data_IF_677949167484
#
_entry.id   IF_677949167484
#
_cell.length_a   1.000
_cell.length_b   1.000
_cell.length_c   1.000
_cell.angle_alpha   90.00
_cell.angle_beta   90.00
_cell.angle_gamma   90.00
#
_symmetry.space_group_name_H-M   'P 1'
#
loop_
_entity.id
_entity.type
_entity.pdbx_description
1 polymer ?
#
# COMPACT_ATOMS: atom_id res chain seq x y z
N UNK A 1 3.62 -5.53 10.50
CA UNK A 1 4.93 -4.99 10.85
C UNK A 1 5.26 -3.38 10.14
N UNK A 2 5.84 -2.73 10.48
CA UNK A 2 5.46 -1.17 9.73
C UNK A 2 6.40 -1.30 8.85
N UNK A 3 6.43 -0.20 7.88
CA UNK A 3 7.22 0.72 6.64
C UNK A 3 8.42 0.98 7.46
N UNK A 4 8.34 1.57 8.42
CA UNK A 4 9.44 2.29 9.07
C UNK A 4 10.61 1.26 9.20
N UNK A 5 10.06 -0.10 10.26
CA UNK A 5 10.37 -0.62 10.53
C UNK A 5 11.46 -1.47 9.40
N UNK A 6 10.56 -1.89 8.13
CA UNK A 6 10.64 -2.89 7.05
C UNK A 6 12.49 -1.66 6.76
N UNK A 7 12.45 -0.19 6.65
CA UNK A 7 13.34 0.10 5.64
C UNK A 7 14.51 0.58 6.96
N UNK A 8 14.21 0.28 8.17
CA UNK A 8 15.34 0.33 9.26
C UNK A 8 16.63 -0.53 9.18
N UNK A 9 15.69 -1.85 9.15
CA UNK A 9 16.20 -3.21 8.40
C UNK A 9 16.82 -3.55 7.42
N UNK A 10 16.05 -3.05 6.30
CA UNK A 10 17.20 -2.97 5.10
C UNK A 10 18.62 -2.42 4.88
N UNK A 11 18.67 -0.95 6.02
CA UNK A 11 19.68 -0.26 6.40
C UNK A 11 19.81 0.76 5.45
N UNK A 12 18.53 1.26 4.84
CA UNK A 12 18.35 2.61 4.21
C UNK A 12 18.53 3.99 4.73
N UNK A 13 19.69 4.61 3.97
CA UNK A 13 20.55 5.76 3.67
C UNK A 13 19.89 6.96 3.89
N UNK A 14 20.19 7.91 4.07
CA UNK A 14 19.48 9.39 4.51
C UNK A 14 19.53 10.14 3.36
N UNK A 15 20.21 9.76 2.09
CA UNK A 15 19.85 10.22 1.24
C UNK A 15 18.44 10.17 -0.15
N UNK A 16 17.73 9.01 0.47
CA UNK A 16 16.37 9.05 0.16
C UNK A 16 14.84 10.02 0.65
N UNK A 17 14.29 10.19 -1.01
CA UNK A 17 13.33 11.48 -0.30
C UNK A 17 11.87 10.59 -0.43
N UNK A 18 11.79 9.33 -1.16
CA UNK A 18 10.93 8.94 -1.53
C UNK A 18 10.65 7.09 -1.21
N UNK A 19 9.52 6.64 -1.19
CA UNK A 19 9.70 4.83 -1.48
C UNK A 19 8.03 4.48 -2.02
N UNK A 20 8.62 4.09 -3.19
CA UNK A 20 7.71 3.22 -4.39
C UNK A 20 7.38 2.02 -4.00
N UNK A 21 5.83 1.54 -4.00
CA UNK A 21 5.37 0.44 -4.15
C UNK A 21 4.63 0.04 -5.11
N UNK A 22 5.04 -1.62 -5.26
CA UNK A 22 4.54 -2.20 -6.87
C UNK A 22 3.89 -3.20 -6.44
N UNK A 23 2.89 -3.52 -7.07
CA UNK A 23 2.16 -4.48 -7.06
C UNK A 23 2.70 -5.41 -7.68
N UNK A 24 2.15 -7.09 -7.45
CA UNK A 24 1.85 -8.13 -8.80
C UNK A 24 1.45 -7.75 -9.35
N UNK A 25 1.53 -8.01 -11.36
CA UNK A 25 1.24 -8.32 -12.33
C UNK A 25 0.48 -9.32 -13.02
N UNK A 26 -0.82 -9.92 -12.30
CA UNK A 26 -0.95 -11.15 -12.51
C UNK A 26 -2.63 -11.08 -12.65
N UNK A 27 -2.44 -12.70 -13.26
CA UNK A 27 -4.62 -12.53 -13.61
C UNK A 27 -4.90 -12.45 -11.95
N UNK A 28 -5.88 -11.43 -11.32
CA UNK A 28 -6.58 -11.94 -10.39
C UNK A 28 -8.22 -12.23 -10.98
N UNK A 29 -8.95 -13.15 -10.62
CA UNK A 29 -10.19 -13.59 -10.53
C UNK A 29 -10.50 -12.14 -9.08
N UNK A 30 -10.88 -11.55 -9.88
CA UNK A 30 -12.09 -10.05 -9.36
C UNK A 30 -13.01 -10.18 -9.56
N UNK A 31 -14.26 -9.91 -9.03
CA UNK A 31 -15.11 -9.79 -9.79
C UNK A 31 -15.34 -9.18 -10.93
N UNK A 32 -16.49 -9.19 -11.59
CA UNK A 32 -16.60 -8.98 -13.10
C UNK A 32 -16.71 -6.64 -13.20
N UNK A 33 -17.28 -6.55 -12.00
CA UNK A 33 -17.89 -5.05 -11.67
C UNK A 33 -15.99 -4.42 -11.68
N UNK A 34 -15.10 -4.90 -10.15
CA UNK A 34 -14.23 -4.46 -9.98
C UNK A 34 -12.76 -4.59 -10.88
N UNK A 35 -13.32 -5.71 -11.81
CA UNK A 35 -12.02 -6.58 -12.73
C UNK A 35 -12.52 -5.24 -13.70
N UNK A 36 -13.65 -4.84 -14.36
CA UNK A 36 -13.44 -4.08 -15.39
C UNK A 36 -13.24 -2.63 -15.17
N UNK A 37 -13.24 -2.13 -14.11
CA UNK A 37 -13.25 -0.76 -12.99
C UNK A 37 -11.21 -0.99 -13.13
N UNK A 38 -10.63 -1.96 -12.40
CA UNK A 38 -9.13 -1.76 -12.91
C UNK A 38 -8.50 -2.23 -14.33
N UNK A 39 -9.93 -2.71 -14.80
CA UNK A 39 -9.05 -2.65 -16.53
C UNK A 39 -9.44 -2.02 -17.02
N UNK A 40 -10.10 -1.14 -17.19
CA UNK A 40 -10.84 0.34 -17.79
C UNK A 40 -9.89 1.20 -17.70
N UNK A 41 -9.17 1.40 -16.24
CA UNK A 41 -8.05 2.67 -15.90
C UNK A 41 -6.55 1.60 -15.71
N UNK A 42 -6.49 0.83 -16.32
CA UNK A 42 -4.93 0.29 -15.68
C UNK A 42 -4.25 -0.48 -17.11
N UNK A 43 -4.13 -0.61 -18.03
CA UNK A 43 -4.49 -1.02 -19.27
C UNK A 43 -2.69 -0.97 -19.70
N UNK A 44 -1.79 -0.15 -19.16
CA UNK A 44 -0.36 -0.28 -19.42
C UNK A 44 0.49 0.39 -18.20
N UNK A 45 0.10 0.92 -17.43
CA UNK A 45 0.72 1.59 -16.05
C UNK A 45 1.15 0.47 -15.11
N UNK A 46 2.24 0.76 -14.26
CA UNK A 46 2.89 -0.13 -12.97
C UNK A 46 1.55 0.30 -12.15
N UNK A 47 0.85 -0.49 -11.56
CA UNK A 47 -0.04 -1.20 -10.63
C UNK A 47 1.20 -0.80 -9.34
N UNK A 48 1.32 0.65 -9.03
CA UNK A 48 1.76 1.17 -7.59
C UNK A 48 1.47 2.67 -7.36
N UNK A 49 2.09 2.68 -5.90
CA UNK A 49 1.87 4.30 -5.49
C UNK A 49 3.22 4.33 -4.37
N UNK A 50 3.51 6.29 -4.32
CA UNK A 50 4.36 6.20 -3.79
C UNK A 50 4.38 7.27 -2.53
N UNK A 51 4.90 7.45 -1.65
CA UNK A 51 4.96 7.87 -0.30
C UNK A 51 6.36 9.00 -0.36
N UNK A 52 6.35 10.02 0.16
CA UNK A 52 7.65 10.44 0.72
C UNK A 52 7.99 9.65 1.41
N UNK A 53 9.58 10.19 2.15
CA UNK A 53 10.17 9.12 3.00
C UNK A 53 9.81 9.55 4.36
N UNK A 54 9.24 10.86 4.73
CA UNK A 54 8.13 11.12 6.19
C UNK A 54 7.36 10.45 6.10
N UNK A 55 6.36 10.15 4.55
CA UNK A 55 4.90 9.88 4.89
C UNK A 55 5.23 8.10 5.24
N UNK A 56 6.20 7.53 4.37
CA UNK A 56 6.81 5.82 4.78
C UNK A 56 6.81 5.66 6.21
N UNK A 57 8.02 6.26 6.88
CA UNK A 57 8.17 6.86 8.02
C UNK A 57 7.40 6.92 9.23
N UNK A 58 5.83 7.24 8.51
CA UNK A 58 5.08 7.52 9.86
C UNK A 58 4.77 5.49 10.72
N UNK A 59 4.55 6.27 11.62
CA UNK A 59 4.07 4.37 12.51
C UNK A 59 3.12 4.39 12.09
N UNK A 60 1.58 4.62 11.66
CA UNK A 60 0.72 4.07 10.89
C UNK A 60 0.68 3.45 10.14
N UNK A 61 1.92 3.74 9.05
CA UNK A 61 1.73 3.08 7.83
C UNK A 61 2.60 1.62 7.42
N UNK A 62 1.88 0.85 7.28
CA UNK A 62 2.56 -0.63 7.53
C UNK A 62 2.21 -1.39 6.45
N UNK A 63 2.57 -3.32 6.65
CA UNK A 63 2.29 -3.86 5.68
C UNK A 63 1.44 -4.90 6.15
N UNK A 64 0.16 -5.07 5.99
CA UNK A 64 -0.33 -6.29 6.06
C UNK A 64 -0.87 -7.70 5.54
N UNK A 65 -0.34 -8.87 6.66
CA UNK A 65 -1.16 -10.31 5.61
C UNK A 65 -2.13 -11.06 6.32
N UNK A 66 -2.11 -10.06 7.36
CA UNK A 66 -3.68 -11.12 8.01
C UNK A 66 -4.50 -10.56 8.41
N UNK A 67 -5.82 -10.61 8.53
CA UNK A 67 -7.30 -9.85 8.70
C UNK A 67 -7.73 -10.72 9.77
N UNK A 68 -8.32 -10.27 10.71
CA UNK A 68 -9.02 -10.64 12.05
C UNK A 68 -8.50 -11.81 12.60
N UNK A 69 -7.00 -12.36 12.75
CA UNK A 69 -6.21 -13.26 12.75
C UNK A 69 -5.87 -14.35 11.58
N UNK A 70 -6.88 -14.05 10.66
CA UNK A 70 -6.80 -15.20 9.33
C UNK A 70 -6.29 -14.45 8.31
N UNK A 71 -5.66 -15.29 7.57
CA UNK A 71 -4.42 -14.83 6.36
C UNK A 71 -5.39 -14.12 5.51
N UNK A 72 -5.00 -12.79 4.98
CA UNK A 72 -5.76 -11.95 4.06
C UNK A 72 -5.89 -12.30 2.72
N UNK A 73 -7.59 -12.38 2.89
CA UNK A 73 -8.36 -13.15 1.52
C UNK A 73 -7.54 -11.88 0.67
N UNK A 74 -7.43 -13.13 -0.72
CA UNK A 74 -7.17 -12.47 -2.13
C UNK A 74 -8.10 -11.13 -2.71
N UNK A 75 -8.49 -10.89 -2.25
CA UNK A 75 -9.70 -10.00 -2.72
C UNK A 75 -9.48 -9.07 -2.01
N UNK A 76 -8.93 -8.69 -0.49
CA UNK A 76 -8.10 -7.41 0.55
C UNK A 76 -7.14 -7.55 -0.33
N UNK A 77 -6.04 -8.00 -0.83
CA UNK A 77 -5.19 -7.98 -1.32
C UNK A 77 -4.24 -8.85 -1.01
N UNK A 78 -4.58 -10.09 -0.37
CA UNK A 78 -3.35 -10.80 0.39
C UNK A 78 -2.42 -11.63 -1.14
N UNK A 79 -1.50 -11.96 -0.77
CA UNK A 79 -1.31 -12.33 0.55
C UNK A 79 -0.40 -10.81 1.53
N UNK A 80 -0.21 -9.95 0.48
CA UNK A 80 0.73 -8.73 0.72
C UNK A 80 0.26 -7.32 0.62
N UNK A 81 -0.39 -6.32 1.30
CA UNK A 81 -0.66 -5.10 1.33
C UNK A 81 -0.36 -4.13 1.57
N UNK A 82 0.25 -2.89 1.04
CA UNK A 82 0.27 -1.91 1.78
C UNK A 82 -0.69 -0.98 2.39
N UNK A 83 -0.62 -0.46 3.83
CA UNK A 83 -2.23 0.27 4.58
C UNK A 83 -1.32 1.50 4.67
N UNK A 84 -2.07 2.57 4.09
CA UNK A 84 -1.36 4.07 4.27
C UNK A 84 -2.71 4.45 5.40
N UNK A 85 -3.29 5.04 6.44
CA UNK A 85 -4.08 5.21 7.42
C UNK A 85 -5.23 6.99 6.83
N UNK A 86 -4.16 7.75 6.24
CA UNK A 86 -4.28 9.01 6.48
C UNK A 86 -4.75 9.14 4.55
N UNK A 87 -4.42 8.70 3.81
CA UNK A 87 -5.03 8.69 2.89
C UNK A 87 -5.78 7.55 1.86
N UNK A 88 -6.95 7.79 0.99
CA UNK A 88 -7.88 6.61 0.50
C UNK A 88 -7.61 5.85 0.18
N UNK A 89 -7.59 4.85 -0.19
CA UNK A 89 -7.78 3.03 -0.53
C UNK A 89 -6.44 3.73 -2.02
N UNK A 90 -7.00 4.48 -2.63
CA UNK A 90 -5.88 4.76 -4.02
C UNK A 90 -4.68 4.28 -3.76
N UNK A 91 -3.67 4.83 -2.70
CA UNK A 91 -2.74 4.80 -1.55
C UNK A 91 -2.45 3.34 -1.57
N UNK A 92 -3.00 2.15 -1.14
CA UNK A 92 -3.37 1.20 -0.39
C UNK A 92 -2.74 -0.30 -1.63
N UNK A 93 -1.64 -0.08 -1.64
CA UNK A 93 -1.33 -1.57 -2.49
C UNK A 93 -1.57 -2.75 -2.27
N UNK A 94 -2.71 -3.46 -3.11
CA UNK A 94 -2.87 -4.74 -3.10
C UNK A 94 -1.72 -5.37 -3.66
N UNK A 95 -1.81 -6.54 -3.06
CA UNK A 95 -0.49 -8.12 -3.59
C UNK A 95 0.93 -7.18 -3.82
N UNK A 96 1.21 -6.80 -2.72
CA UNK A 96 2.29 -5.64 -2.80
C UNK A 96 3.54 -6.82 -2.97
N UNK A 97 4.76 -6.24 -3.75
CA UNK A 97 5.12 -7.28 -4.66
C UNK A 97 7.04 -6.60 -4.24
N UNK A 98 6.60 -5.39 -4.39
CA UNK A 98 8.23 -4.97 -3.81
C UNK A 98 8.47 -3.38 -3.47
N UNK A 99 9.00 -2.99 -2.47
CA UNK A 99 9.26 -1.50 -2.14
C UNK A 99 10.62 -1.54 -2.42
N UNK A 100 10.97 -0.33 -3.40
CA UNK A 100 11.60 0.51 -3.76
C UNK A 100 11.70 2.12 -3.22
N UNK A 101 13.26 2.40 -2.79
CA UNK A 101 13.33 3.85 -2.22
C UNK A 101 14.28 4.11 -3.11
N UNK A 102 13.51 5.89 -3.50
CA UNK A 102 14.04 6.33 -4.62
C UNK A 102 14.42 8.17 -4.13
N UNK A 103 14.67 8.96 -4.88
CA UNK A 103 15.45 10.03 -4.98
C UNK A 103 14.17 10.68 -5.33
N UNK A 104 13.29 10.19 -5.84
CA UNK A 104 12.07 11.59 -6.27
C UNK A 104 10.53 9.93 -6.84
N UNK A 105 9.65 10.85 -5.87
CA UNK A 105 8.00 10.42 -5.69
C UNK A 105 7.76 9.87 -7.28
N UNK A 106 7.16 8.27 -7.61
CA UNK A 106 6.78 7.91 -9.15
C UNK A 106 5.74 7.93 -8.91
N UNK A 107 4.77 8.53 -9.71
CA UNK A 107 3.67 8.53 -9.37
C UNK A 107 2.60 7.60 -9.99
N UNK A 108 1.83 6.56 -9.27
CA UNK A 108 0.85 5.74 -9.76
C UNK A 108 -0.42 6.87 -10.69
N UNK A 109 -0.97 5.65 -11.05
CA UNK A 109 -1.96 6.23 -12.23
C UNK A 109 -2.60 6.81 -11.61
N UNK A 110 -3.27 6.24 -10.59
CA UNK A 110 -4.52 6.77 -9.69
C UNK A 110 -3.87 8.14 -9.28
N UNK A 111 -2.98 8.37 -8.65
CA UNK A 111 -2.45 9.51 -8.15
C UNK A 111 -2.20 10.27 -9.24
N UNK A 112 -2.06 10.39 -10.76
CA UNK A 112 -2.19 10.84 -11.79
C UNK A 112 -3.25 11.31 -11.99
N UNK A 113 -4.22 10.44 -11.90
CA UNK A 113 -5.87 11.09 -12.51
C UNK A 113 -6.09 11.71 -11.26
N UNK A 114 -6.09 11.62 -9.89
CA UNK A 114 -7.15 12.23 -8.86
C UNK A 114 -6.20 13.11 -8.13
N UNK A 115 -4.85 13.01 -8.16
CA UNK A 115 -4.27 13.57 -7.11
C UNK A 115 -3.57 12.72 -6.32
N UNK A 116 -2.24 12.79 -5.48
CA UNK A 116 -1.33 12.42 -5.22
C UNK A 116 -1.91 12.53 -3.80
N UNK A 117 -2.69 13.46 -2.89
CA UNK A 117 -2.80 13.98 -1.69
C UNK A 117 -3.95 14.23 -1.62
N UNK A 118 -4.75 13.27 -1.49
CA UNK A 118 -6.15 13.25 -1.44
C UNK A 118 -6.39 12.75 0.33
N UNK A 119 -6.02 13.12 1.28
CA UNK A 119 -6.55 13.15 2.82
C UNK A 119 -7.64 12.33 3.21
N UNK A 120 -7.67 11.68 4.10
CA UNK A 120 -8.85 11.24 4.43
C UNK A 120 -9.41 12.21 5.58
N UNK A 121 -10.62 12.62 5.41
CA UNK A 121 -11.05 13.89 6.74
C UNK A 121 -10.99 13.03 7.79
N UNK A 122 -10.44 13.92 8.93
CA UNK A 122 -10.10 13.69 10.44
C UNK A 122 -10.87 12.44 10.93
N UNK A 123 -12.06 12.93 10.74
CA UNK A 123 -13.66 12.19 11.73
C UNK A 123 -13.29 10.76 10.99
N UNK A 124 -12.60 10.19 10.12
CA UNK A 124 -12.65 8.87 9.41
C UNK A 124 -11.11 8.46 9.92
N UNK A 125 -10.33 8.69 10.26
CA UNK A 125 -8.75 8.07 11.01
C UNK A 125 -9.03 7.30 11.95
N UNK A 126 -9.76 7.63 13.08
CA UNK A 126 -9.70 6.57 14.03
C UNK A 126 -10.63 5.14 13.32
N UNK A 127 -11.82 5.33 12.35
CA UNK A 127 -12.43 4.33 12.16
C UNK A 127 -11.42 3.30 10.79
N UNK A 128 -10.38 3.52 10.87
CA UNK A 128 -9.75 3.12 9.42
C UNK A 128 -7.76 2.76 10.41
N UNK A 129 -7.38 3.57 11.59
CA UNK A 129 -6.63 2.85 12.89
C UNK A 129 -7.10 1.52 13.55
N UNK A 130 -8.58 1.14 13.63
CA UNK A 130 -9.18 0.06 14.14
C UNK A 130 -9.52 -1.17 13.51
N UNK A 131 -8.99 -0.81 12.02
CA UNK A 131 -8.87 -2.25 11.23
C UNK A 131 -8.51 -2.93 11.74
N UNK A 132 -8.23 -3.86 12.82
CA UNK A 132 -7.37 -4.94 13.03
C UNK A 132 -6.73 -5.59 12.32
N UNK A 133 -5.49 -5.26 12.08
CA UNK A 133 -4.77 -6.29 11.08
C UNK A 133 -3.78 -7.00 11.91
N UNK A 134 -3.85 -8.26 12.55
CA UNK A 134 -2.75 -8.71 12.75
C UNK A 134 -1.19 -8.77 12.71
N UNK A 135 -0.33 -7.82 13.33
CA UNK A 135 0.89 -7.47 12.33
C UNK A 135 1.85 -8.58 13.06
N UNK A 136 1.75 -9.78 13.72
CA UNK A 136 2.74 -10.61 14.09
C UNK A 136 3.51 -11.83 13.23
N UNK A 137 4.49 -11.49 13.27
CA UNK A 137 5.13 -12.41 12.34
C UNK A 137 4.82 -14.03 12.23
N UNK A 138 5.04 -14.43 10.95
CA UNK A 138 4.67 -16.28 11.10
C UNK A 138 5.53 -16.97 11.81
N UNK A 139 4.75 -17.75 12.49
CA UNK A 139 5.56 -18.40 13.53
C UNK A 139 6.44 -19.33 12.51
N UNK A 140 7.74 -19.55 12.36
CA UNK A 140 8.30 -20.71 11.30
C UNK A 140 8.02 -22.03 12.21
#
# INVERSE_FOLDING_TARGET
>A
MTVATLLTEAGIQSEASAVSFYAHSGNYSLNFSLFLLIKLFFLKEKFGSSLTLTEALDSRVFVAYRLQGAELPKDNGGPLRLIVPFYFGYKWVKWLKRIHVTKEKELGHLEKEWGDNILVPAKYLEKYAQMEIDLSPPSV
#
